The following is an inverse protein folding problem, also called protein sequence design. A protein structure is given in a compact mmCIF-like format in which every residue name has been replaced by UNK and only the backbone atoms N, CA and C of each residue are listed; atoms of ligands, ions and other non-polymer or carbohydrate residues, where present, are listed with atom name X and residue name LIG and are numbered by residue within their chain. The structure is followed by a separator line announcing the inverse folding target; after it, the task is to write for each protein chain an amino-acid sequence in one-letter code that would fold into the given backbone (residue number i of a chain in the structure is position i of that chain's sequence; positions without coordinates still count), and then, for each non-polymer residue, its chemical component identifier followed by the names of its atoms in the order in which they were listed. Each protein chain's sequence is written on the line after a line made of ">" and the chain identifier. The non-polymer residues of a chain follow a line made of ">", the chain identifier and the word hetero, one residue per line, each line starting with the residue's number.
data_IF_410385588179
#
_entry.id   IF_410385588179
#
_cell.length_a   1.000
_cell.length_b   1.000
_cell.length_c   1.000
_cell.angle_alpha   90.00
_cell.angle_beta   90.00
_cell.angle_gamma   90.00
#
_symmetry.space_group_name_H-M   'P 1'
#
loop_
_entity.id
_entity.type
_entity.pdbx_description
1 polymer ?
#
# COMPACT_ATOMS: atom_id res chain seq x y z
N UNK A 1 53.63 8.92 -34.05
CA UNK A 1 52.57 9.77 -33.67
C UNK A 1 51.08 8.30 -33.73
N UNK A 2 50.91 8.21 -32.21
CA UNK A 2 49.54 7.20 -32.18
C UNK A 2 48.58 7.97 -32.01
N UNK A 3 47.42 8.47 -32.64
CA UNK A 3 46.22 9.26 -32.06
C UNK A 3 45.19 8.23 -30.66
N UNK A 4 45.32 8.75 -30.07
CA UNK A 4 43.75 8.15 -29.36
C UNK A 4 42.83 8.15 -29.54
N UNK A 5 42.03 7.78 -29.77
CA UNK A 5 40.95 7.65 -29.59
C UNK A 5 39.60 7.66 -28.60
N UNK A 6 39.19 9.05 -27.79
CA UNK A 6 38.59 8.81 -27.06
C UNK A 6 37.08 8.30 -27.10
N UNK A 7 36.70 7.24 -26.74
CA UNK A 7 35.32 7.01 -26.53
C UNK A 7 34.01 7.39 -25.56
N UNK A 8 33.11 8.57 -26.16
CA UNK A 8 32.60 9.30 -25.43
C UNK A 8 31.40 8.10 -25.15
N UNK A 9 31.48 7.55 -23.91
CA UNK A 9 30.44 6.69 -23.69
C UNK A 9 28.94 8.01 -23.08
N UNK A 10 28.25 8.17 -24.26
CA UNK A 10 27.07 8.76 -23.86
C UNK A 10 25.83 7.72 -22.92
N UNK A 11 26.04 8.09 -21.84
CA UNK A 11 25.39 7.78 -21.13
C UNK A 11 23.43 8.01 -21.13
N UNK A 12 22.96 7.41 -22.26
CA UNK A 12 21.63 7.47 -22.43
C UNK A 12 20.48 7.69 -20.97
N UNK A 13 20.44 8.82 -20.49
CA UNK A 13 19.90 9.35 -19.76
C UNK A 13 17.89 9.22 -20.03
N UNK A 14 17.60 7.83 -20.02
CA UNK A 14 16.03 7.72 -20.45
C UNK A 14 15.42 8.51 -19.59
N UNK A 15 14.35 9.47 -20.21
CA UNK A 15 13.38 10.49 -19.77
C UNK A 15 12.74 9.69 -19.71
N UNK A 16 12.42 9.07 -17.37
CA UNK A 16 11.47 8.49 -16.83
C UNK A 16 10.20 9.45 -16.81
N UNK A 17 10.03 10.47 -17.49
CA UNK A 17 9.46 11.28 -17.40
C UNK A 17 7.77 11.51 -18.00
N UNK A 18 7.50 10.26 -18.09
CA UNK A 18 6.61 9.77 -18.92
C UNK A 18 6.20 8.18 -18.54
N UNK A 19 6.94 7.68 -18.05
CA UNK A 19 6.26 6.19 -17.17
C UNK A 19 4.82 6.43 -16.91
N UNK A 20 4.06 5.11 -17.35
CA UNK A 20 2.56 5.29 -16.55
C UNK A 20 2.95 3.58 -15.60
N UNK A 21 2.08 3.66 -14.30
CA UNK A 21 2.40 2.76 -13.67
C UNK A 21 0.61 1.77 -13.68
N UNK A 22 -0.14 2.32 -13.84
CA UNK A 22 -1.33 1.76 -14.34
C UNK A 22 -1.15 1.11 -16.10
N UNK A 23 -2.09 0.11 -16.01
CA UNK A 23 -1.53 -0.38 -17.73
C UNK A 23 -2.94 0.12 -18.46
N UNK A 24 -3.91 0.96 -17.87
CA UNK A 24 -4.80 1.99 -18.63
C UNK A 24 -4.84 3.46 -17.99
N UNK A 25 -5.33 4.25 -18.93
CA UNK A 25 -5.69 5.51 -18.45
C UNK A 25 -6.97 5.61 -17.60
N UNK A 26 -7.19 6.71 -16.38
CA UNK A 26 -8.35 6.56 -15.05
C UNK A 26 -8.44 8.02 -15.66
N UNK A 27 -10.00 8.43 -15.58
CA UNK A 27 -10.41 9.73 -14.49
C UNK A 27 -9.41 9.93 -14.08
N UNK A 28 -9.50 11.77 -13.67
CA UNK A 28 -8.96 12.31 -12.50
C UNK A 28 -9.61 11.91 -11.06
N UNK A 29 -8.42 11.49 -10.28
CA UNK A 29 -9.33 11.25 -9.04
C UNK A 29 -10.15 12.14 -7.86
N UNK A 30 -9.68 13.39 -8.58
CA UNK A 30 -10.95 14.53 -8.32
C UNK A 30 -11.81 14.96 -8.13
N UNK A 31 -12.10 14.03 -9.81
CA UNK A 31 -13.69 13.91 -10.16
C UNK A 31 -14.70 13.22 -9.36
N UNK A 32 -13.84 12.08 -8.70
CA UNK A 32 -14.38 10.97 -8.38
C UNK A 32 -14.60 11.53 -6.60
N UNK A 33 -13.75 11.38 -5.94
CA UNK A 33 -13.24 12.06 -4.64
C UNK A 33 -13.17 12.99 -4.49
N UNK A 34 -13.17 14.06 -3.11
CA UNK A 34 -12.92 15.24 -2.23
C UNK A 34 -11.79 14.80 -1.49
N UNK A 35 -10.62 15.24 -1.68
CA UNK A 35 -9.48 14.84 -1.24
C UNK A 35 -9.34 16.08 0.23
N UNK A 36 -8.85 15.73 1.71
CA UNK A 36 -9.60 16.06 2.68
C UNK A 36 -8.21 15.79 4.12
N UNK A 37 -8.70 15.94 4.64
CA UNK A 37 -7.00 15.72 5.95
C UNK A 37 -6.02 14.98 5.36
N UNK A 38 -5.08 14.92 5.71
CA UNK A 38 -3.52 14.06 6.25
C UNK A 38 -3.62 13.01 7.36
N UNK A 39 -4.07 11.62 6.70
CA UNK A 39 -4.28 10.60 7.75
C UNK A 39 -2.78 10.21 8.22
N UNK A 40 -1.55 10.37 7.30
CA UNK A 40 -0.12 9.69 7.81
C UNK A 40 0.81 10.21 6.45
N UNK A 41 1.77 9.80 7.03
CA UNK A 41 2.51 9.52 5.67
C UNK A 41 3.76 8.42 6.04
N UNK A 42 3.93 8.17 4.76
CA UNK A 42 5.12 6.76 4.59
C UNK A 42 5.98 7.16 3.89
N UNK A 43 6.85 5.76 3.55
CA UNK A 43 7.90 6.43 2.54
C UNK A 43 8.03 6.93 1.53
N UNK A 44 6.95 6.07 0.42
CA UNK A 44 6.79 6.54 -0.45
C UNK A 44 5.86 7.72 -1.14
N UNK A 45 4.93 7.44 0.02
CA UNK A 45 3.73 8.21 0.10
C UNK A 45 2.74 8.87 0.98
N UNK A 46 1.70 9.69 0.73
CA UNK A 46 1.00 10.27 2.15
C UNK A 46 -0.52 9.93 1.68
N UNK A 47 -1.09 9.39 2.64
CA UNK A 47 -2.56 9.36 2.79
C UNK A 47 -3.27 10.31 3.42
N UNK A 48 -4.28 10.21 2.85
CA UNK A 48 -5.41 11.15 3.47
C UNK A 48 -6.98 10.61 3.14
N UNK A 49 -7.37 11.05 4.06
CA UNK A 49 -8.96 10.83 4.10
C UNK A 49 -9.72 11.48 2.87
N UNK A 50 -10.56 10.24 1.86
CA UNK A 50 -11.20 11.40 1.12
C UNK A 50 -13.00 11.10 0.90
N UNK A 51 -13.58 12.04 0.73
CA UNK A 51 -15.00 11.34 0.27
C UNK A 51 -15.13 11.32 -1.16
N UNK A 52 -16.09 10.31 -1.36
CA UNK A 52 -16.84 9.34 -2.85
C UNK A 52 -18.10 10.40 -3.43
N UNK A 53 -17.43 11.92 -3.93
CA UNK A 53 -18.66 13.22 -4.59
C UNK A 53 -20.35 12.24 -4.67
N UNK A 54 -19.86 11.24 -5.01
CA UNK A 54 -21.83 10.68 -5.39
C UNK A 54 -22.12 10.28 -4.33
N UNK A 55 -21.44 9.67 -3.36
CA UNK A 55 -22.16 9.01 -1.99
C UNK A 55 -22.08 9.78 -0.96
N UNK A 56 -21.06 10.24 -0.74
CA UNK A 56 -20.84 10.73 0.88
C UNK A 56 -19.55 9.49 1.46
N UNK A 57 -19.88 8.39 1.02
CA UNK A 57 -18.25 7.46 1.63
C UNK A 57 -17.36 8.09 2.16
N UNK A 58 -16.58 7.73 2.61
CA UNK A 58 -15.30 8.07 3.24
C UNK A 58 -14.21 6.96 3.01
N UNK A 59 -13.03 7.39 2.22
CA UNK A 59 -12.40 6.32 2.21
C UNK A 59 -10.55 6.84 3.12
N UNK A 60 -9.73 6.40 2.54
CA UNK A 60 -8.02 6.55 2.61
C UNK A 60 -7.52 6.51 1.18
N UNK A 61 -7.07 7.92 0.87
CA UNK A 61 -6.37 7.82 -0.12
C UNK A 61 -4.60 7.63 -0.40
N UNK A 62 -4.34 6.92 -0.27
CA UNK A 62 -2.73 7.00 -0.61
C UNK A 62 -2.29 7.73 -1.76
N UNK A 63 -1.53 8.40 -1.89
CA UNK A 63 -0.74 9.15 -2.59
C UNK A 63 0.82 9.00 -2.98
N UNK A 64 0.81 8.66 -4.00
CA UNK A 64 2.71 8.16 -4.20
C UNK A 64 3.16 8.82 -5.33
N UNK A 65 3.98 10.46 -5.25
CA UNK A 65 4.10 11.20 -6.19
C UNK A 65 5.01 10.84 -6.75
N UNK A 66 4.86 10.72 -8.41
CA UNK A 66 6.05 10.26 -9.49
C UNK A 66 7.33 10.58 -9.32
N UNK A 67 7.28 11.93 -8.42
CA UNK A 67 8.96 12.44 -8.52
C UNK A 67 9.36 11.64 -7.59
N UNK A 68 9.04 10.80 -7.14
CA UNK A 68 9.68 9.57 -5.75
C UNK A 68 10.01 8.25 -6.48
N UNK A 69 9.58 8.11 -7.64
CA UNK A 69 10.00 6.91 -8.36
C UNK A 69 11.21 6.93 -9.31
N UNK A 70 12.30 7.20 -8.89
CA UNK A 70 13.30 7.15 -10.05
C UNK A 70 13.89 6.34 -10.37
N UNK A 71 13.62 5.21 -10.58
CA UNK A 71 13.76 3.92 -11.37
C UNK A 71 13.07 3.02 -11.95
N UNK A 72 12.84 2.26 -13.21
CA UNK A 72 12.28 1.27 -13.50
C UNK A 72 11.11 0.63 -12.13
N UNK A 73 12.05 -0.34 -11.52
CA UNK A 73 11.90 -1.24 -10.30
C UNK A 73 11.24 0.02 -9.55
N UNK A 74 10.97 0.94 -9.30
CA UNK A 74 9.87 1.95 -8.07
C UNK A 74 8.65 1.57 -8.79
N UNK A 75 8.52 1.76 -10.26
CA UNK A 75 7.01 2.14 -10.92
C UNK A 75 6.59 0.22 -10.65
N UNK A 76 7.10 -0.49 -10.99
CA UNK A 76 7.46 -2.42 -10.81
C UNK A 76 6.84 -2.56 -9.13
N UNK A 77 7.28 -2.04 -8.49
CA UNK A 77 6.73 -2.08 -7.02
C UNK A 77 5.54 -1.26 -6.97
N UNK A 78 5.40 -0.37 -6.62
CA UNK A 78 3.77 0.23 -6.52
C UNK A 78 2.73 -0.08 -7.96
N UNK A 79 3.61 -1.29 -8.73
CA UNK A 79 2.18 -1.99 -9.62
C UNK A 79 2.33 -3.19 -8.73
N UNK A 80 2.96 -4.06 -8.40
CA UNK A 80 2.87 -4.60 -7.43
C UNK A 80 2.28 -4.67 -6.49
N UNK A 81 2.14 -3.56 -5.70
CA UNK A 81 1.54 -2.81 -3.71
C UNK A 81 -0.09 -3.29 -4.52
N UNK A 82 -0.26 -2.84 -5.82
CA UNK A 82 -1.85 -2.72 -6.37
C UNK A 82 -2.22 -4.08 -6.77
N UNK A 83 -1.18 -5.18 -7.13
CA UNK A 83 -1.61 -6.08 -7.80
C UNK A 83 -1.91 -7.41 -6.79
N UNK A 84 -1.61 -6.78 -5.70
CA UNK A 84 -1.26 -7.54 -4.46
C UNK A 84 -2.36 -7.51 -3.41
N UNK A 85 -2.81 -6.26 -3.02
CA UNK A 85 -4.20 -5.46 -2.92
C UNK A 85 -5.38 -6.08 -3.14
N UNK A 86 -5.43 -5.87 -4.64
CA UNK A 86 -6.89 -6.58 -5.25
C UNK A 86 -6.71 -8.07 -5.02
N UNK A 87 -5.61 -8.55 -5.13
CA UNK A 87 -5.66 -10.69 -4.77
C UNK A 87 -5.92 -10.97 -3.66
N UNK A 88 -5.90 -9.50 -2.65
CA UNK A 88 -6.21 -10.22 -1.91
C UNK A 88 -7.38 -9.48 -0.68
N UNK A 89 -7.85 -8.53 -1.56
CA UNK A 89 -8.53 -7.52 -0.75
C UNK A 89 -10.61 -8.08 -0.49
N UNK A 90 -10.31 -9.49 -0.88
CA UNK A 90 -11.83 -10.55 -0.44
C UNK A 90 -11.71 -10.90 1.19
N UNK A 91 -9.92 -11.16 1.19
CA UNK A 91 -10.17 -11.44 3.02
C UNK A 91 -10.33 -10.10 4.05
N UNK A 92 -11.21 -10.41 5.25
CA UNK A 92 -11.72 -9.49 5.71
C UNK A 92 -11.11 -8.92 7.00
N UNK A 93 -9.73 -9.15 7.00
CA UNK A 93 -8.35 -9.11 7.80
C UNK A 93 -7.31 -8.30 7.16
N UNK A 94 -8.02 -7.62 5.65
CA UNK A 94 -6.99 -7.15 4.93
C UNK A 94 -7.56 -5.97 4.37
N UNK A 95 -6.74 -4.87 4.44
CA UNK A 95 -7.64 -3.23 3.81
C UNK A 95 -7.73 -3.99 2.66
N UNK A 96 -9.46 -3.37 1.96
CA UNK A 96 -9.60 -3.63 1.18
C UNK A 96 -9.07 -2.24 -0.01
N UNK A 97 -9.34 -2.92 -1.51
CA UNK A 97 -8.46 -1.63 -1.98
C UNK A 97 -9.90 -1.22 -3.06
N UNK A 98 -10.22 -0.06 -3.26
CA UNK A 98 -11.73 0.44 -4.17
C UNK A 98 -11.24 1.01 -5.33
N UNK A 99 -10.39 1.35 -5.54
CA UNK A 99 -9.90 1.63 -6.81
C UNK A 99 -8.33 2.40 -7.16
N UNK A 100 -7.82 2.75 -8.08
CA UNK A 100 -6.73 3.05 -8.41
C UNK A 100 -6.79 4.05 -9.35
N UNK A 101 -6.12 5.38 -9.36
CA UNK A 101 -6.20 6.44 -9.94
C UNK A 101 -4.47 6.32 -10.67
N UNK A 102 -4.57 7.27 -11.89
CA UNK A 102 -3.12 8.07 -11.80
C UNK A 102 -2.99 8.96 -12.78
N UNK A 103 -2.30 10.46 -12.51
CA UNK A 103 -2.64 11.29 -12.97
C UNK A 103 -0.77 11.51 -13.34
N UNK A 104 -0.59 12.56 -13.99
CA UNK A 104 0.94 13.15 -14.61
C UNK A 104 1.83 13.36 -13.45
N UNK A 105 1.18 13.37 -12.15
CA UNK A 105 2.03 13.83 -10.81
C UNK A 105 2.20 12.56 -9.78
N UNK A 106 0.66 11.77 -9.80
CA UNK A 106 1.17 10.50 -8.56
C UNK A 106 -0.08 9.36 -9.01
N UNK A 107 0.61 8.68 -8.47
CA UNK A 107 -0.65 7.27 -8.23
C UNK A 107 -1.15 7.26 -6.78
N UNK A 108 -2.63 7.13 -6.88
CA UNK A 108 -3.66 6.95 -5.79
C UNK A 108 -3.85 5.77 -5.62
N UNK A 109 -4.27 5.46 -4.45
CA UNK A 109 -4.49 3.93 -4.24
C UNK A 109 -5.65 4.26 -3.32
N UNK A 110 -7.38 4.14 -3.42
CA UNK A 110 -7.72 4.61 -2.71
C UNK A 110 -8.97 3.13 -2.33
N UNK A 111 -8.71 3.31 -0.78
CA UNK A 111 -8.86 1.85 -0.03
C UNK A 111 -10.28 2.13 1.37
N UNK A 112 -10.10 1.30 1.73
CA UNK A 112 -11.64 1.65 2.95
C UNK A 112 -10.60 2.51 3.99
N UNK A 113 -11.28 3.03 5.05
CA UNK A 113 -11.13 3.91 5.90
C UNK A 113 -10.85 2.85 7.18
N UNK A 114 -10.11 2.85 7.88
CA UNK A 114 -10.19 2.06 9.12
C UNK A 114 -9.40 3.12 10.09
N UNK A 115 -10.86 3.78 10.82
CA UNK A 115 -10.81 4.93 11.89
C UNK A 115 -10.33 4.76 13.17
N UNK A 116 -9.85 3.17 13.31
CA UNK A 116 -9.74 2.73 14.34
C UNK A 116 -8.44 2.77 15.30
N UNK A 117 -7.38 3.31 14.33
CA UNK A 117 -5.94 3.38 14.52
C UNK A 117 -5.25 2.82 14.46
N UNK A 118 -3.74 2.70 14.54
CA UNK A 118 -3.08 1.49 14.38
C UNK A 118 -2.91 0.26 16.07
N UNK A 119 -2.36 -0.80 15.49
CA UNK A 119 -2.98 -1.79 16.62
C UNK A 119 -1.68 -1.22 17.79
N UNK A 120 -0.19 -0.67 16.76
CA UNK A 120 0.91 -0.16 18.13
C UNK A 120 0.44 0.96 19.24
N UNK A 121 -0.52 2.00 18.63
CA UNK A 121 -1.00 2.91 19.85
C UNK A 121 -2.05 2.81 20.36
N UNK A 122 -2.74 1.84 19.89
CA UNK A 122 -3.77 0.90 20.74
C UNK A 122 -3.29 0.01 22.20
N UNK A 123 -1.84 -0.35 22.01
CA UNK A 123 -1.43 -1.14 23.21
C UNK A 123 -0.95 -0.12 23.71
N UNK A 124 -0.22 0.60 22.93
CA UNK A 124 0.10 1.90 23.59
C UNK A 124 -0.84 2.61 25.00
N UNK A 125 -1.93 3.01 24.56
CA UNK A 125 -2.91 3.35 25.37
C UNK A 125 -3.70 2.34 25.90
N UNK A 126 -3.51 1.52 26.34
CA UNK A 126 -4.34 0.65 27.06
C UNK A 126 -3.28 0.08 28.06
N UNK A 127 -2.06 0.19 27.86
CA UNK A 127 -0.66 -0.37 29.04
C UNK A 127 -0.17 -2.20 28.54
N UNK A 128 -1.68 -2.59 28.65
CA UNK A 128 -1.36 -3.93 28.11
C UNK A 128 -2.24 -4.72 28.18
N UNK A 129 -2.40 -5.71 27.20
CA UNK A 129 -3.76 -6.80 27.25
C UNK A 129 -3.22 -7.68 27.69
N UNK A 130 -5.06 -8.47 28.37
CA UNK A 130 -4.83 -9.88 28.74
C UNK A 130 -4.30 -11.01 27.79
N UNK A 131 -3.86 -11.78 28.08
CA UNK A 131 -3.63 -13.15 27.34
C UNK A 131 -4.62 -13.63 26.55
N UNK A 132 -5.83 -13.67 26.55
CA UNK A 132 -7.01 -13.98 26.15
C UNK A 132 -7.18 -12.64 25.37
N UNK A 133 -7.20 -11.77 25.35
CA UNK A 133 -7.45 -10.79 24.17
C UNK A 133 -5.70 -10.54 23.16
N UNK A 134 -4.74 -10.59 23.51
CA UNK A 134 -3.42 -10.93 23.03
C UNK A 134 -3.47 -12.20 22.67
N UNK A 135 -4.01 -13.27 22.15
CA UNK A 135 -4.13 -14.45 21.97
C UNK A 135 -5.13 -14.43 20.92
N UNK A 136 -6.48 -13.49 20.85
CA UNK A 136 -7.14 -13.02 19.39
C UNK A 136 -6.59 -12.20 18.96
N UNK A 137 -6.02 -11.29 19.31
CA UNK A 137 -5.34 -10.51 18.03
C UNK A 137 -4.11 -11.57 17.42
N UNK A 138 -3.66 -11.80 18.20
CA UNK A 138 -2.24 -13.02 17.19
C UNK A 138 -3.00 -13.78 16.31
N UNK A 139 -4.06 -14.16 16.64
CA UNK A 139 -4.78 -15.18 15.62
C UNK A 139 -5.60 -14.63 14.82
N UNK A 140 -5.66 -13.30 14.77
CA UNK A 140 -5.94 -12.32 13.66
C UNK A 140 -4.77 -12.31 12.63
N UNK A 141 -3.94 -12.36 13.22
CA UNK A 141 -2.51 -11.90 12.49
C UNK A 141 -1.94 -12.92 11.75
N UNK A 142 -2.02 -14.31 12.42
CA UNK A 142 -1.82 -15.41 11.83
C UNK A 142 -2.48 -15.63 10.42
N UNK A 143 -4.10 -15.34 10.89
CA UNK A 143 -4.61 -15.82 9.40
C UNK A 143 -4.49 -15.18 8.45
N UNK A 144 -4.03 -13.70 8.57
CA UNK A 144 -3.67 -12.82 7.72
C UNK A 144 -2.88 -13.70 6.99
N UNK A 145 -1.76 -13.82 7.90
CA UNK A 145 -0.01 -14.66 6.84
C UNK A 145 -0.67 -15.24 6.70
N UNK A 146 -1.37 -16.70 6.64
CA UNK A 146 -1.96 -17.73 6.08
C UNK A 146 -2.35 -17.14 4.96
N UNK A 147 -3.39 -16.66 5.22
CA UNK A 147 -4.28 -15.88 3.66
C UNK A 147 -3.08 -15.54 2.55
N UNK A 148 -1.41 -14.89 2.63
CA UNK A 148 -1.16 -13.89 2.22
C UNK A 148 -0.38 -15.54 1.65
N UNK A 149 0.14 -16.38 2.39
CA UNK A 149 1.12 -17.21 1.89
C UNK A 149 0.08 -18.27 1.08
N UNK A 150 -1.00 -19.16 1.22
CA UNK A 150 -1.88 -19.47 0.15
C UNK A 150 -1.92 -19.06 -0.71
N UNK A 151 -2.16 -17.90 -0.70
CA UNK A 151 -2.09 -16.79 -2.20
C UNK A 151 -1.30 -16.55 -3.02
N UNK A 152 -0.05 -16.91 -2.83
CA UNK A 152 1.32 -16.92 -2.95
C UNK A 152 2.10 -15.41 -2.41
N UNK A 153 1.68 -14.81 -1.80
CA UNK A 153 2.42 -13.47 -0.91
C UNK A 153 2.90 -13.70 0.17
N UNK A 154 4.18 -13.32 -0.04
CA UNK A 154 4.86 -12.45 0.76
C UNK A 154 5.08 -11.04 1.69
N UNK A 155 4.28 -10.93 2.64
CA UNK A 155 4.17 -9.62 3.23
C UNK A 155 5.15 -8.81 3.61
N UNK A 156 6.56 -9.37 4.39
CA UNK A 156 7.83 -8.95 4.37
C UNK A 156 8.12 -7.63 5.30
N UNK A 157 7.01 -7.10 5.44
CA UNK A 157 7.14 -6.38 6.93
C UNK A 157 6.01 -5.91 7.79
N UNK A 158 5.89 -7.61 8.22
CA UNK A 158 5.06 -7.66 9.64
C UNK A 158 5.32 -6.46 10.88
N UNK A 159 4.61 -5.90 11.20
CA UNK A 159 4.65 -4.87 12.89
C UNK A 159 3.40 -4.50 13.18
N UNK A 160 3.28 -4.37 14.13
CA UNK A 160 2.01 -3.79 14.69
C UNK A 160 1.60 -2.14 14.20
N UNK A 161 1.90 -1.52 13.58
CA UNK A 161 2.08 -0.22 13.34
C UNK A 161 1.41 -0.68 11.45
N UNK A 162 1.35 -2.13 11.04
CA UNK A 162 0.84 -1.93 9.43
C UNK A 162 -0.41 -3.09 9.91
N UNK A 163 -0.82 -2.78 11.03
CA UNK A 163 -2.21 -3.04 11.27
C UNK A 163 -3.18 -2.21 11.85
N UNK A 164 -4.21 -2.12 10.93
CA UNK A 164 -5.36 -0.93 11.37
C UNK A 164 -6.61 -1.72 12.32
N UNK A 165 -7.62 -0.80 13.18
CA UNK A 165 -8.52 -1.03 13.29
C UNK A 165 -9.60 -0.40 12.76
N UNK A 166 -10.61 -1.37 12.28
CA UNK A 166 -11.70 -0.42 11.20
C UNK A 166 -12.38 0.41 11.96
N UNK A 167 -12.83 0.31 12.56
CA UNK A 167 -13.62 1.48 13.90
C UNK A 167 -12.60 1.77 15.07
N UNK A 168 -13.42 2.76 15.89
CA UNK A 168 -13.03 3.00 17.27
C UNK A 168 -13.50 1.93 18.41
N UNK A 169 -14.61 0.86 17.90
CA UNK A 169 -14.74 0.22 18.96
C UNK A 169 -13.89 -0.77 20.05
N UNK A 170 -14.52 -1.07 21.04
CA UNK A 170 -13.45 -2.15 21.49
C UNK A 170 -13.61 -3.65 20.66
N UNK A 171 -14.59 -3.97 19.75
CA UNK A 171 -14.41 -5.44 19.13
C UNK A 171 -14.51 -5.19 17.73
N UNK A 172 -13.66 -3.81 17.39
CA UNK A 172 -13.01 -3.42 16.17
C UNK A 172 -11.91 -4.62 15.51
N UNK A 173 -12.40 -4.97 14.19
CA UNK A 173 -11.80 -5.75 12.93
C UNK A 173 -10.27 -5.21 13.23
N UNK A 174 -9.16 -6.31 13.64
CA UNK A 174 -8.20 -6.00 12.72
C UNK A 174 -7.80 -5.85 11.48
N UNK A 175 -7.32 -5.43 10.80
CA UNK A 175 -6.82 -5.60 9.37
C UNK A 175 -5.48 -4.94 8.84
N UNK A 176 -4.95 -5.91 8.13
CA UNK A 176 -3.57 -5.58 7.44
C UNK A 176 -3.76 -4.71 6.35
N UNK A 177 -2.35 -3.70 6.47
CA UNK A 177 -2.33 -2.37 5.35
C UNK A 177 -0.73 -2.70 4.87
N UNK A 178 -0.27 -1.71 4.17
CA UNK A 178 0.97 -1.33 3.84
C UNK A 178 1.56 -2.60 3.25
N UNK A 179 1.15 -2.60 1.86
CA UNK A 179 1.93 -3.78 1.05
C UNK A 179 2.87 -3.71 0.35
N UNK A 180 3.58 -2.41 0.27
CA UNK A 180 4.58 -1.64 -0.33
C UNK A 180 5.82 -2.47 -0.60
N UNK A 181 6.40 -3.50 0.52
CA UNK A 181 7.38 -4.45 0.57
C UNK A 181 6.91 -6.08 0.26
N UNK A 182 5.51 -6.17 -0.11
CA UNK A 182 5.30 -7.37 -0.73
C UNK A 182 5.68 -8.34 -1.84
N UNK A 183 5.89 -9.28 -1.57
CA UNK A 183 5.96 -9.72 -2.97
C UNK A 183 5.04 -11.03 -3.43
N UNK A 184 4.93 -11.29 -4.41
CA UNK A 184 4.65 -12.95 -5.10
C UNK A 184 5.87 -13.25 -5.38
N UNK A 185 5.66 -15.10 -4.72
CA UNK A 185 6.16 -16.12 -4.43
C UNK A 185 5.16 -17.24 -5.22
N UNK A 186 6.47 -19.00 -5.38
CA UNK A 186 5.54 -19.34 -5.73
C UNK A 186 6.03 -20.77 -4.68
N UNK A 187 4.94 -21.08 -3.65
CA UNK A 187 5.70 -22.02 -2.65
C UNK A 187 6.65 -23.36 -3.49
N UNK A 188 7.41 -23.72 -3.04
CA UNK A 188 8.20 -24.54 -3.29
C UNK A 188 9.53 -24.44 -4.13
N UNK A 189 9.68 -23.20 -4.35
CA UNK A 189 10.92 -22.70 -5.60
C UNK A 189 11.89 -21.91 -4.21
N UNK A 190 12.60 -22.84 -3.84
CA UNK A 190 13.90 -22.34 -3.22
C UNK A 190 14.59 -22.76 -4.03
N UNK A 191 15.07 -22.06 -5.40
CA UNK A 191 16.04 -21.80 -6.44
C UNK A 191 17.00 -20.47 -5.66
#
# INVERSE_FOLDING_TARGET
>A
MAAKSSSSSTTNVVTLKAAWVLPQRTQNIREVYEVGRKLGQGQFGTTFECTRRASGGKFACKSIPKRKLLCKEDYEDVWREIQIMHHLSEHAHVVRIEGTYEDSSAVHLVMELCEGGELFDRIVQKGHYSERQAARLIKTIVEVVEACHSLGVMHRDLKPENFLFDTVDEDAKLKATDFGLSVFYKPGGFG
#
